data_IF_692057502959
#
_entry.id   IF_692057502959
#
_cell.length_a   1.000
_cell.length_b   1.000
_cell.length_c   1.000
_cell.angle_alpha   90.00
_cell.angle_beta   90.00
_cell.angle_gamma   90.00
#
_symmetry.space_group_name_H-M   'P 1'
#
loop_
_entity.id
_entity.type
_entity.pdbx_description
1 polymer ?
#
# COMPACT_ATOMS: atom_id res chain seq x y z
N UNK A 1 7.59 -5.16 22.26
CA UNK A 1 7.46 -3.84 21.95
C UNK A 1 5.91 -3.46 22.11
N UNK A 2 5.36 -2.59 22.14
CA UNK A 2 4.40 -1.96 22.21
C UNK A 2 3.82 -2.01 20.58
N UNK A 3 2.87 -2.19 20.16
CA UNK A 3 2.08 -2.16 18.96
C UNK A 3 2.25 -1.02 18.71
N UNK A 4 1.95 -0.80 17.78
CA UNK A 4 1.87 1.05 16.80
C UNK A 4 0.10 1.13 17.27
N UNK A 5 0.18 2.69 17.63
CA UNK A 5 -1.30 3.07 17.44
C UNK A 5 -2.36 2.68 16.01
N UNK A 6 -3.06 2.55 16.41
CA UNK A 6 -4.01 1.84 15.19
C UNK A 6 -4.29 3.01 13.90
N UNK A 7 -4.08 2.37 13.10
CA UNK A 7 -4.10 3.80 12.04
C UNK A 7 -5.62 4.24 11.82
N UNK A 8 -5.84 5.55 11.79
CA UNK A 8 -7.46 6.09 11.40
C UNK A 8 -7.75 5.46 10.48
N UNK A 9 -8.89 4.74 10.23
CA UNK A 9 -9.66 4.44 8.76
C UNK A 9 -9.56 5.43 7.87
N UNK A 10 -9.74 6.98 8.13
CA UNK A 10 -9.97 8.26 7.11
C UNK A 10 -8.50 8.33 6.82
N UNK A 11 -7.62 7.98 7.10
CA UNK A 11 -6.04 7.98 7.17
C UNK A 11 -5.43 6.92 6.14
N UNK A 12 -6.10 5.65 7.01
CA UNK A 12 -5.87 4.58 5.68
C UNK A 12 -6.23 4.28 4.25
N UNK A 13 -7.79 4.99 4.14
CA UNK A 13 -8.52 5.44 2.60
C UNK A 13 -7.65 6.44 2.35
N UNK A 14 -7.92 7.38 3.07
CA UNK A 14 -6.47 8.52 1.85
C UNK A 14 -4.98 8.25 1.29
N UNK A 15 -4.55 7.35 2.66
CA UNK A 15 -3.29 6.70 1.66
C UNK A 15 -3.29 6.12 0.47
N UNK A 16 -4.64 5.04 0.32
CA UNK A 16 -4.98 3.92 0.00
C UNK A 16 -5.39 4.70 -1.51
N UNK A 17 -5.81 5.63 -1.28
CA UNK A 17 -5.87 6.61 -2.83
C UNK A 17 -4.73 7.17 -3.69
N UNK A 18 -3.96 7.82 -2.49
CA UNK A 18 -2.47 8.15 -3.03
C UNK A 18 -2.11 7.12 -3.81
N UNK A 19 -1.37 6.08 -2.95
CA UNK A 19 -0.39 5.17 -3.80
C UNK A 19 -1.25 4.77 -5.11
N UNK A 20 -2.99 4.51 -5.01
CA UNK A 20 -3.41 3.96 -6.50
C UNK A 20 -3.10 5.16 -7.77
N UNK A 21 -2.94 6.00 -6.76
CA UNK A 21 -2.57 7.51 -8.05
C UNK A 21 -1.38 7.73 -8.52
N UNK A 22 -0.36 6.92 -8.14
CA UNK A 22 1.41 7.04 -8.57
C UNK A 22 1.20 6.20 -9.78
N UNK A 23 1.55 7.36 -10.70
CA UNK A 23 2.00 6.69 -11.53
C UNK A 23 2.65 5.83 -12.12
N UNK A 24 2.14 4.64 -12.41
CA UNK A 24 2.87 2.69 -12.56
C UNK A 24 2.04 1.86 -11.25
N UNK A 25 1.48 2.39 -10.96
CA UNK A 25 0.22 1.70 -10.17
C UNK A 25 -0.91 1.42 -10.65
N UNK A 26 -1.42 -0.02 -10.61
CA UNK A 26 -2.60 0.03 -11.31
C UNK A 26 -3.89 -0.63 -9.93
N UNK A 27 -3.58 -0.78 -8.64
CA UNK A 27 -4.44 -0.71 -7.79
C UNK A 27 -3.83 -1.59 -6.44
N UNK A 28 -4.18 -2.39 -5.35
CA UNK A 28 -3.48 -2.38 -4.47
C UNK A 28 -3.84 -4.04 -4.41
N UNK A 29 -3.11 -5.10 -4.10
CA UNK A 29 -3.63 -6.27 -4.43
C UNK A 29 -3.71 -6.84 -3.02
N UNK A 30 -5.00 -7.13 -2.34
CA UNK A 30 -5.61 -7.88 -1.06
C UNK A 30 -5.13 -9.16 -0.62
N UNK A 31 -3.85 -9.93 -1.17
CA UNK A 31 -3.32 -11.23 -0.93
C UNK A 31 -4.30 -12.07 -1.69
N UNK A 32 -3.97 -13.16 -1.65
CA UNK A 32 -4.45 -14.79 -2.88
C UNK A 32 -5.32 -15.13 -2.04
N UNK A 33 -6.10 -15.22 -1.07
CA UNK A 33 -7.55 -15.04 0.26
C UNK A 33 -8.29 -13.71 0.53
N UNK A 34 -7.39 -12.40 0.55
CA UNK A 34 -7.48 -11.62 0.95
C UNK A 34 -7.39 -11.20 2.31
N UNK A 35 -6.02 -11.58 2.98
CA UNK A 35 -5.47 -11.64 3.87
C UNK A 35 -4.50 -10.19 3.90
N UNK A 36 -4.52 -9.60 3.00
CA UNK A 36 -3.80 -8.63 3.04
C UNK A 36 -4.82 -7.02 2.93
N UNK A 37 -5.18 -6.80 4.36
CA UNK A 37 -6.24 -5.81 4.34
C UNK A 37 -5.88 -4.82 5.55
N UNK A 38 -6.18 -3.64 6.10
CA UNK A 38 -6.23 -2.81 7.50
C UNK A 38 -8.29 -3.21 7.30
N UNK A 39 -8.21 -3.90 8.61
CA UNK A 39 -9.88 -4.00 9.21
C UNK A 39 -10.22 -3.12 9.97
N UNK A 40 -11.79 -2.18 9.78
CA UNK A 40 -12.14 -1.66 10.52
C UNK A 40 -13.56 -1.95 10.89
N UNK A 41 -14.37 -1.58 11.38
CA UNK A 41 -16.08 -2.00 11.59
C UNK A 41 -16.57 -2.00 10.37
N UNK A 42 -16.84 -2.69 10.14
CA UNK A 42 -17.78 -2.41 8.55
C UNK A 42 -16.92 -2.02 7.21
N UNK A 43 -15.84 -1.64 7.30
CA UNK A 43 -15.13 -1.22 6.71
C UNK A 43 -13.54 -1.89 6.46
N UNK A 44 -13.21 -2.04 4.98
CA UNK A 44 -11.72 -2.83 5.40
C UNK A 44 -10.84 -1.81 4.00
N UNK A 45 -9.59 -1.73 3.89
CA UNK A 45 -8.97 -0.99 2.92
C UNK A 45 -7.89 -2.55 2.48
N UNK A 46 -7.81 -2.48 1.64
CA UNK A 46 -6.90 -3.96 0.95
C UNK A 46 -5.84 -3.27 0.68
N UNK A 47 -4.42 -4.49 0.69
CA UNK A 47 -3.85 -4.29 0.05
C UNK A 47 -2.57 -3.52 1.07
N UNK A 48 -3.30 -3.06 2.26
CA UNK A 48 -2.74 -2.49 3.48
C UNK A 48 -2.41 -3.49 4.50
N UNK A 49 -1.43 -3.73 5.10
CA UNK A 49 -1.06 -4.76 6.39
C UNK A 49 -0.26 -4.24 7.54
N UNK A 50 -0.19 -4.01 8.70
CA UNK A 50 0.53 -3.64 9.92
C UNK A 50 1.27 -4.97 10.19
N UNK A 51 2.38 -5.30 10.30
CA UNK A 51 2.72 -6.19 11.17
C UNK A 51 4.12 -5.45 11.96
N UNK A 52 3.97 -5.50 12.78
CA UNK A 52 4.71 -5.01 14.47
C UNK A 52 4.25 -3.14 13.77
N UNK A 53 5.67 -2.20 13.93
CA UNK A 53 6.14 -1.13 13.18
C UNK A 53 6.18 -1.23 11.82
N UNK A 54 6.17 -1.79 10.99
CA UNK A 54 5.90 -2.22 9.80
C UNK A 54 4.47 -1.82 8.65
N UNK A 55 4.73 -1.08 7.77
CA UNK A 55 3.28 -1.06 7.10
C UNK A 55 3.68 -2.07 5.90
N UNK A 56 3.24 -3.26 5.38
CA UNK A 56 3.67 -3.82 4.52
C UNK A 56 2.07 -3.52 3.70
N UNK A 57 2.75 -3.20 1.97
CA UNK A 57 2.08 -2.51 1.06
C UNK A 57 2.12 -3.75 -0.46
N UNK A 58 1.04 -3.75 -0.35
CA UNK A 58 0.95 -4.84 -1.80
C UNK A 58 0.03 -4.45 -2.83
N UNK A 59 0.94 -3.86 -3.76
CA UNK A 59 0.69 -3.40 -5.37
C UNK A 59 0.63 -3.97 -6.32
N UNK A 60 -0.47 -3.92 -7.26
CA UNK A 60 -0.69 -4.12 -8.82
C UNK A 60 0.04 -3.29 -9.54
N UNK A 61 1.11 -3.64 -10.59
CA UNK A 61 1.44 -2.63 -11.42
C UNK A 61 1.26 -2.57 -12.80
N UNK A 62 1.00 -1.61 -13.00
CA UNK A 62 0.73 -0.95 -14.36
C UNK A 62 2.39 -1.17 -15.29
N UNK A 63 2.39 -2.14 -16.46
CA UNK A 63 3.22 -2.57 -17.11
C UNK A 63 4.01 -1.17 -18.36
N UNK A 64 2.47 -1.24 -18.49
CA UNK A 64 2.27 -0.40 -19.81
C UNK A 64 2.46 1.67 -19.38
N UNK A 65 3.10 1.96 -18.28
CA UNK A 65 3.46 2.61 -17.86
C UNK A 65 4.69 2.88 -17.73
N UNK A 66 6.25 2.36 -18.39
CA UNK A 66 6.94 1.85 -18.34
C UNK A 66 7.85 2.22 -17.44
N UNK A 67 7.69 2.70 -16.38
CA UNK A 67 8.33 3.24 -14.98
C UNK A 67 9.24 2.05 -14.31
N UNK A 68 10.46 3.01 -13.76
CA UNK A 68 11.28 2.09 -12.88
C UNK A 68 10.46 1.01 -12.08
N UNK A 69 10.45 -0.09 -11.71
CA UNK A 69 9.73 -0.52 -9.97
C UNK A 69 10.68 0.39 -8.90
N UNK A 70 12.19 0.43 -8.68
CA UNK A 70 12.81 1.20 -7.95
C UNK A 70 11.87 2.59 -7.90
N UNK A 71 11.55 3.03 -8.51
CA UNK A 71 11.48 4.65 -8.48
C UNK A 71 9.85 4.33 -7.91
N UNK A 72 8.86 3.75 -8.71
CA UNK A 72 7.95 3.29 -7.86
C UNK A 72 7.86 3.37 -6.14
N UNK A 73 8.64 2.51 -6.01
CA UNK A 73 9.03 2.44 -4.56
C UNK A 73 9.29 3.30 -4.28
N UNK A 74 10.14 3.64 -4.45
CA UNK A 74 10.99 4.97 -3.51
C UNK A 74 9.82 5.78 -2.95
N UNK A 75 8.67 6.47 -4.19
CA UNK A 75 7.51 7.17 -4.42
C UNK A 75 6.71 6.53 -3.18
N UNK A 76 6.47 5.79 -3.22
CA UNK A 76 5.24 4.62 -1.99
C UNK A 76 5.90 4.91 -1.10
N UNK A 77 7.03 4.87 -0.28
CA UNK A 77 7.20 4.95 0.71
C UNK A 77 7.45 5.83 0.98
N UNK A 78 8.09 7.43 0.35
CA UNK A 78 7.88 8.85 0.48
C UNK A 78 6.65 9.03 1.07
N UNK A 79 5.69 8.80 0.30
CA UNK A 79 4.37 9.24 0.20
C UNK A 79 3.70 8.32 1.92
N UNK A 80 4.17 7.31 2.04
CA UNK A 80 3.62 6.42 3.33
C UNK A 80 4.68 7.38 4.36
N UNK A 81 5.86 7.17 4.59
CA UNK A 81 6.46 8.42 5.23
C UNK A 81 5.94 9.78 5.81
N UNK A 82 5.17 10.13 4.76
CA UNK A 82 4.79 11.58 4.73
C UNK A 82 3.45 11.55 5.77
N UNK A 83 2.89 10.24 5.45
CA UNK A 83 1.51 9.74 6.29
C UNK A 83 1.47 9.52 7.55
N UNK A 84 2.74 8.29 7.71
CA UNK A 84 3.14 7.55 8.78
C UNK A 84 4.60 7.88 9.04
N UNK A 85 4.81 8.45 9.32
CA UNK A 85 6.11 8.70 10.18
C UNK A 85 6.65 7.97 11.16
N UNK A 86 5.77 7.09 11.83
CA UNK A 86 6.13 6.12 12.75
C UNK A 86 6.54 4.72 12.41
N UNK A 87 5.86 4.30 11.52
CA UNK A 87 5.82 3.59 10.78
C UNK A 87 6.91 2.73 9.46
N UNK A 88 7.49 1.86 8.77
CA UNK A 88 8.09 1.70 7.70
C UNK A 88 7.39 0.96 6.89
N UNK A 89 7.95 1.54 5.52
CA UNK A 89 7.09 0.92 4.76
C UNK A 89 7.83 0.31 3.83
N UNK A 90 7.18 -1.15 3.85
CA UNK A 90 7.37 -2.59 3.63
C UNK A 90 6.48 -2.68 1.84
N UNK A 91 7.45 -2.30 0.70
CA UNK A 91 6.62 -2.44 -0.64
C UNK A 91 6.86 -3.91 -0.96
N UNK A 92 5.61 -4.52 -1.95
CA UNK A 92 5.28 -5.62 -2.37
C UNK A 92 4.60 -5.51 -3.50
N UNK A 93 5.72 -6.09 -4.42
CA UNK A 93 4.84 -6.01 -6.10
C UNK A 93 4.54 -7.36 -5.99
N UNK A 94 3.13 -7.64 -6.27
CA UNK A 94 2.26 -8.66 -5.76
C UNK A 94 1.81 -9.60 -7.40
N UNK A 95 1.12 -8.46 -7.85
CA UNK A 95 0.69 -8.40 -9.09
C UNK A 95 1.18 -7.77 -10.37
N UNK A 96 0.69 -7.66 -11.75
CA UNK A 96 1.11 -6.88 -12.87
C UNK A 96 0.11 -7.34 -14.27
N UNK A 97 -0.30 -5.90 -14.12
CA UNK A 97 -1.21 -5.91 -15.46
C UNK A 97 -0.57 -5.23 -16.61
N UNK A 98 -1.07 -5.39 -17.47
CA UNK A 98 -0.90 -4.88 -18.95
C UNK A 98 -2.41 -4.34 -19.44
N UNK A 99 -2.14 -2.92 -19.06
CA UNK A 99 -3.73 -2.43 -19.44
C UNK A 99 -3.46 -1.84 -20.79
N UNK A 100 -4.38 -2.90 -21.74
CA UNK A 100 -4.33 -2.40 -23.12
C UNK A 100 -5.18 -1.62 -23.35
#
# INVERSE_FOLDING_TARGET
MPLPDPIPQDVADALAQQLVAVPGVAGLHPGQFGEVALLYPRHRVPGLQVKGATLSIHLILDLTAGRPLAEIADEVRGLTAAVLPGLTADVHFSDAQESS
#
